data_IF_450742318112
#
_entry.id   IF_450742318112
#
_cell.length_a   1.000
_cell.length_b   1.000
_cell.length_c   1.000
_cell.angle_alpha   90.00
_cell.angle_beta   90.00
_cell.angle_gamma   90.00
#
_symmetry.space_group_name_H-M   'P 1'
#
loop_
_entity.id
_entity.type
_entity.pdbx_description
1 polymer ?
#
# COMPACT_ATOMS: atom_id res chain seq x y z
N UNK A 1 1.38 24.01 18.89
CA UNK A 1 1.84 23.37 17.98
C UNK A 1 0.39 22.54 17.90
N UNK A 2 -0.47 22.86 17.06
CA UNK A 2 -1.78 21.93 17.24
C UNK A 2 -1.34 20.02 17.08
N UNK A 3 -2.00 19.76 17.76
CA UNK A 3 -2.67 18.13 17.80
C UNK A 3 -2.61 17.99 16.54
N UNK A 4 -2.09 16.44 16.14
CA UNK A 4 -2.43 16.16 14.69
C UNK A 4 -4.32 14.98 15.08
N UNK A 5 -4.89 15.64 14.30
CA UNK A 5 -6.26 15.21 14.29
C UNK A 5 -6.57 13.51 13.87
N UNK A 6 -5.21 13.57 13.24
CA UNK A 6 -5.02 12.24 12.36
C UNK A 6 -4.01 11.57 13.09
N UNK A 7 -3.29 11.51 14.17
CA UNK A 7 -2.06 10.25 15.08
C UNK A 7 -3.20 9.15 15.57
N UNK A 8 -4.63 9.30 15.55
CA UNK A 8 -5.23 8.20 16.17
C UNK A 8 -5.34 7.17 14.95
N UNK A 9 -5.47 7.45 13.54
CA UNK A 9 -5.93 6.44 12.72
C UNK A 9 -6.85 5.40 13.02
N UNK A 10 -8.04 5.95 13.32
CA UNK A 10 -9.05 5.02 13.96
C UNK A 10 -10.01 4.00 12.36
N UNK A 11 -9.49 4.74 11.47
CA UNK A 11 -9.94 3.45 10.27
C UNK A 11 -9.42 2.78 10.07
N UNK A 12 -7.79 1.77 10.41
CA UNK A 12 -7.09 0.76 10.54
C UNK A 12 -8.06 -0.05 11.14
N UNK A 13 -8.57 -0.06 12.03
CA UNK A 13 -9.41 -1.24 12.68
C UNK A 13 -10.16 -1.84 11.95
N UNK A 14 -10.67 -1.18 10.38
CA UNK A 14 -11.62 -1.67 9.80
C UNK A 14 -11.23 -1.75 8.04
N UNK A 15 -9.45 -2.26 8.42
CA UNK A 15 -8.88 -2.60 7.33
C UNK A 15 -9.07 -4.25 7.13
N UNK A 16 -8.96 -4.73 6.17
CA UNK A 16 -9.07 -6.30 6.11
C UNK A 16 -7.93 -6.63 6.80
N UNK A 17 -8.03 -7.75 7.56
CA UNK A 17 -6.94 -8.97 8.81
C UNK A 17 -5.53 -8.68 7.51
N UNK A 18 -5.40 -9.16 6.36
CA UNK A 18 -4.63 -9.13 5.66
C UNK A 18 -3.55 -7.95 4.62
N UNK A 19 -4.31 -6.75 5.31
CA UNK A 19 -4.14 -5.45 5.17
C UNK A 19 -3.20 -4.88 6.49
N UNK A 20 -1.97 -4.89 5.98
CA UNK A 20 -0.94 -4.26 7.11
C UNK A 20 -1.33 -2.63 7.51
N UNK A 21 -1.28 -2.17 8.69
CA UNK A 21 -1.53 -1.01 9.20
C UNK A 21 0.09 0.26 8.93
N UNK A 22 1.18 -0.55 8.63
CA UNK A 22 1.99 -0.16 8.43
C UNK A 22 3.32 -0.96 6.99
N UNK A 23 3.25 -0.05 6.28
CA UNK A 23 4.69 -0.60 5.10
C UNK A 23 5.89 0.40 5.17
N UNK A 24 6.54 -0.51 5.01
CA UNK A 24 7.84 0.58 4.77
C UNK A 24 8.29 0.87 3.24
N UNK A 25 8.16 2.20 3.09
CA UNK A 25 8.05 2.70 1.37
C UNK A 25 9.44 2.82 1.39
N UNK A 26 10.20 2.37 0.16
CA UNK A 26 11.35 2.61 -0.60
C UNK A 26 11.74 4.02 -0.28
N UNK A 27 13.00 4.21 -0.19
CA UNK A 27 13.75 5.78 -0.93
C UNK A 27 14.32 5.75 -1.84
N UNK A 28 12.54 5.87 -3.02
CA UNK A 28 13.29 5.85 -4.08
C UNK A 28 11.82 6.52 -4.79
N UNK A 29 11.86 7.28 -5.65
CA UNK A 29 11.06 7.73 -6.68
C UNK A 29 9.78 6.92 -7.53
N UNK A 30 8.41 7.31 -7.46
CA UNK A 30 7.69 7.09 -8.13
C UNK A 30 7.79 6.21 -9.84
N UNK A 31 8.50 6.92 -10.77
CA UNK A 31 8.85 6.02 -11.70
C UNK A 31 10.10 4.86 -11.25
N UNK A 32 11.13 5.37 -10.87
CA UNK A 32 12.14 4.03 -10.19
C UNK A 32 11.55 2.60 -9.67
N UNK A 33 10.34 2.97 -8.71
CA UNK A 33 9.91 1.97 -8.44
C UNK A 33 8.70 1.29 -9.62
N UNK A 34 8.11 1.79 -10.24
CA UNK A 34 7.24 1.06 -11.46
C UNK A 34 8.05 0.94 -12.11
N UNK A 35 9.34 1.34 -12.85
CA UNK A 35 10.66 0.29 -13.43
C UNK A 35 11.10 -0.54 -12.50
N UNK A 36 11.28 -0.50 -11.65
CA UNK A 36 11.56 -1.87 -11.07
C UNK A 36 10.85 -2.86 -10.94
N UNK A 37 9.77 -2.44 -10.31
CA UNK A 37 8.06 -3.45 -10.19
C UNK A 37 8.07 -4.52 -11.66
N UNK A 38 7.99 -3.59 -12.66
CA UNK A 38 7.91 -4.33 -14.02
C UNK A 38 9.04 -5.37 -14.66
N UNK A 39 10.13 -4.63 -14.45
CA UNK A 39 11.51 -5.66 -14.64
C UNK A 39 11.33 -6.70 -13.72
N UNK A 40 11.38 -6.61 -12.13
CA UNK A 40 11.16 -8.04 -11.15
C UNK A 40 9.81 -8.75 -11.51
N UNK A 41 9.12 -8.14 -11.70
CA UNK A 41 7.51 -9.08 -11.22
C UNK A 41 6.61 -9.00 -12.85
N UNK A 42 6.91 -8.42 -13.64
CA UNK A 42 5.94 -8.68 -14.82
C UNK A 42 5.78 -9.52 -15.20
N UNK A 43 5.96 -10.60 -14.85
CA UNK A 43 5.54 -12.20 -15.21
C UNK A 43 4.39 -12.62 -14.17
N UNK A 44 4.21 -11.76 -12.82
CA UNK A 44 3.02 -11.88 -12.12
C UNK A 44 1.68 -11.23 -12.47
N UNK A 45 0.55 -11.74 -12.14
CA UNK A 45 -0.58 -11.29 -12.62
C UNK A 45 -0.76 -10.08 -11.46
N UNK A 46 -0.37 -9.00 -12.16
CA UNK A 46 -0.91 -7.49 -11.10
C UNK A 46 -2.06 -7.27 -10.40
N UNK A 47 -2.98 -7.69 -10.81
CA UNK A 47 -4.64 -7.49 -9.57
C UNK A 47 -5.19 -8.35 -9.98
N UNK A 48 -5.27 -8.98 -8.86
CA UNK A 48 -6.66 -10.26 -8.75
C UNK A 48 -7.97 -9.50 -8.57
N UNK A 49 -8.76 -9.52 -9.31
CA UNK A 49 -9.82 -8.89 -8.90
C UNK A 49 -10.68 -9.44 -8.44
N UNK A 50 -11.36 -9.47 -6.96
CA UNK A 50 -11.94 -10.14 -6.22
C UNK A 50 -13.15 -9.08 -6.68
N UNK A 51 -14.47 -9.76 -7.52
CA UNK A 51 -15.91 -9.54 -7.47
C UNK A 51 -16.22 -9.47 -6.23
N UNK A 52 -16.93 -8.37 -5.53
CA UNK A 52 -18.27 -8.50 -4.82
C UNK A 52 -19.06 -8.98 -5.57
N UNK A 53 -19.92 -9.96 -4.65
CA UNK A 53 -21.38 -10.52 -5.70
C UNK A 53 -22.13 -9.08 -4.69
#
# INVERSE_FOLDING_TARGET
MSENPYAKKPWLEHYDENVPHHIDYPNMNIYEFLDNSAKDFGGRTAIWFMKSK
#
